data_IF_637758364229
#
_entry.id   IF_637758364229
#
_cell.length_a   1.000
_cell.length_b   1.000
_cell.length_c   1.000
_cell.angle_alpha   90.00
_cell.angle_beta   90.00
_cell.angle_gamma   90.00
#
_symmetry.space_group_name_H-M   'P 1'
#
loop_
_entity.id
_entity.type
_entity.pdbx_description
1 polymer ?
#
# COMPACT_ATOMS: atom_id res chain seq x y z
N UNK A 1 -7.19 -2.73 50.16
CA UNK A 1 -5.89 -1.84 50.09
C UNK A 1 -5.23 -1.87 48.37
N UNK A 2 -6.07 -1.31 47.43
CA UNK A 2 -4.87 -1.94 46.22
C UNK A 2 -3.81 -1.39 45.96
N UNK A 3 -3.20 -3.12 45.62
CA UNK A 3 -1.73 -3.48 45.64
C UNK A 3 -1.09 -2.72 44.34
N UNK A 4 -0.53 -1.47 44.41
CA UNK A 4 0.50 -0.66 43.53
C UNK A 4 1.13 -1.77 42.93
N UNK A 5 1.90 -2.65 43.75
CA UNK A 5 3.09 -3.43 43.56
C UNK A 5 2.46 -4.34 41.94
N UNK A 6 1.34 -5.20 42.27
CA UNK A 6 0.76 -5.76 41.02
C UNK A 6 0.38 -4.88 39.85
N UNK A 7 0.00 -3.50 39.84
CA UNK A 7 -0.46 -2.83 38.43
C UNK A 7 1.02 -2.68 38.31
N UNK A 8 2.10 -1.95 39.00
CA UNK A 8 3.73 -2.14 38.14
C UNK A 8 4.13 -2.92 37.67
N UNK A 9 4.21 -4.19 37.96
CA UNK A 9 4.35 -5.79 37.69
C UNK A 9 3.57 -6.00 36.01
N UNK A 10 2.51 -5.26 35.97
CA UNK A 10 1.26 -5.57 34.77
C UNK A 10 2.21 -5.01 33.23
N UNK A 11 2.22 -3.56 33.86
CA UNK A 11 2.78 -2.58 33.25
C UNK A 11 3.93 -2.54 32.69
N UNK A 12 4.99 -3.21 33.68
CA UNK A 12 6.26 -3.44 33.17
C UNK A 12 6.30 -4.41 31.89
N UNK A 13 5.96 -5.21 32.47
CA UNK A 13 5.14 -6.74 31.29
C UNK A 13 4.90 -6.42 29.68
N UNK A 14 4.10 -5.36 30.02
CA UNK A 14 3.37 -4.93 28.48
C UNK A 14 3.90 -3.96 28.39
N UNK A 15 5.10 -3.05 28.65
CA UNK A 15 5.79 -2.31 27.96
C UNK A 15 7.42 -2.96 27.02
N UNK A 16 7.41 -4.48 27.98
CA UNK A 16 9.05 -5.84 27.24
C UNK A 16 7.66 -5.74 25.11
N UNK A 17 6.79 -6.32 25.64
CA UNK A 17 5.84 -6.69 24.68
C UNK A 17 5.22 -5.74 23.71
N UNK A 18 6.04 -4.11 23.88
CA UNK A 18 5.48 -3.02 23.01
C UNK A 18 6.63 -3.26 21.86
N UNK A 19 6.94 -3.89 21.37
CA UNK A 19 7.94 -4.20 19.79
C UNK A 19 7.24 -3.03 18.67
N UNK A 20 7.36 -2.04 18.77
CA UNK A 20 6.90 -1.28 18.16
C UNK A 20 8.02 -1.75 16.94
N UNK A 21 7.37 -2.80 16.00
CA UNK A 21 7.71 -2.97 14.76
C UNK A 21 7.90 -1.85 13.36
N UNK A 22 9.67 -1.28 13.29
CA UNK A 22 9.95 -0.45 12.47
C UNK A 22 8.89 -0.51 11.53
N UNK A 23 8.03 0.13 11.33
CA UNK A 23 7.33 -0.02 9.86
C UNK A 23 8.11 0.44 8.58
N UNK A 24 8.33 -0.05 7.55
CA UNK A 24 9.32 0.20 6.72
C UNK A 24 8.17 1.43 5.82
N UNK A 25 8.14 2.33 5.97
CA UNK A 25 7.11 3.26 5.97
C UNK A 25 7.24 3.59 4.00
N UNK A 26 8.98 3.31 3.43
CA UNK A 26 8.82 3.27 1.95
C UNK A 26 8.47 2.38 1.06
N UNK A 27 8.60 0.97 1.93
CA UNK A 27 8.09 -0.34 0.98
C UNK A 27 6.34 -0.28 1.52
N UNK A 28 5.97 0.27 2.03
CA UNK A 28 4.51 0.86 2.35
C UNK A 28 3.97 1.28 1.46
N UNK A 29 4.84 2.80 1.31
CA UNK A 29 4.18 3.90 0.14
C UNK A 29 4.54 3.07 -0.83
N UNK A 30 5.13 2.48 -1.57
CA UNK A 30 5.53 1.49 -2.89
C UNK A 30 4.63 0.58 -2.60
N UNK A 31 4.20 0.22 -2.18
CA UNK A 31 2.55 -1.17 -2.13
C UNK A 31 1.33 -0.43 -2.60
N UNK A 32 1.24 0.98 -1.59
CA UNK A 32 0.46 2.03 -1.83
C UNK A 32 0.10 2.17 -3.11
N UNK A 33 1.46 2.63 -3.49
CA UNK A 33 1.63 3.66 -4.98
C UNK A 33 1.26 2.04 -6.29
N UNK A 34 1.60 0.75 -6.03
CA UNK A 34 1.33 -0.05 -7.19
C UNK A 34 0.18 -0.50 -7.36
N UNK A 35 -0.36 -0.87 -5.62
CA UNK A 35 -1.60 -1.41 -5.71
C UNK A 35 -2.92 -0.21 -6.61
N UNK A 36 -3.10 1.13 -6.05
CA UNK A 36 -3.61 1.90 -6.93
C UNK A 36 -3.17 2.28 -8.22
N UNK A 37 -2.43 2.21 -8.44
CA UNK A 37 -1.80 2.21 -9.79
C UNK A 37 -2.34 1.80 -10.71
N UNK A 38 -1.99 0.02 -10.40
CA UNK A 38 -2.34 -0.88 -11.61
C UNK A 38 -3.99 -1.18 -11.09
N UNK A 39 -4.91 -0.89 -10.28
CA UNK A 39 -6.25 -1.08 -10.22
C UNK A 39 -6.52 0.45 -11.25
N UNK A 40 -6.28 1.19 -11.88
CA UNK A 40 -6.47 2.39 -12.32
C UNK A 40 -5.86 2.22 -14.15
N UNK A 41 -5.16 0.99 -13.86
CA UNK A 41 -4.42 0.49 -14.96
C UNK A 41 -5.37 -0.28 -15.69
N UNK A 42 -5.67 -1.49 -14.79
CA UNK A 42 -6.64 -2.78 -15.28
C UNK A 42 -8.17 -2.31 -15.63
N UNK A 43 -8.60 -0.79 -14.91
CA UNK A 43 -9.38 -0.01 -15.40
C UNK A 43 -9.79 0.27 -16.37
N UNK A 44 -8.37 0.52 -17.33
CA UNK A 44 -8.37 1.30 -18.81
C UNK A 44 -8.17 0.53 -19.95
N UNK A 45 -8.43 -1.05 -19.30
CA UNK A 45 -7.87 -1.85 -20.12
C UNK A 45 -10.07 -2.01 -21.05
N UNK A 46 -9.80 -2.21 -22.16
CA UNK A 46 -10.79 -2.54 -22.96
C UNK A 46 -11.93 -3.67 -22.60
N UNK A 47 -10.52 -4.76 -22.52
CA UNK A 47 -11.28 -6.45 -22.27
C UNK A 47 -10.29 -6.72 -21.27
N UNK A 48 -11.37 -7.66 -20.55
CA UNK A 48 -11.47 -7.93 -19.15
C UNK A 48 -10.45 -9.42 -19.01
N UNK A 49 -9.53 -9.73 -20.14
CA UNK A 49 -9.03 -10.62 -20.27
C UNK A 49 -7.63 -10.92 -19.55
N UNK A 50 -6.83 -11.99 -19.65
CA UNK A 50 -5.78 -12.31 -19.07
C UNK A 50 -5.00 -11.32 -18.75
N UNK A 51 -4.72 -10.15 -19.18
CA UNK A 51 -3.66 -9.09 -18.68
C UNK A 51 -4.91 -8.14 -17.90
N UNK A 52 -6.01 -8.11 -17.53
CA UNK A 52 -6.67 -7.66 -16.62
C UNK A 52 -6.46 -8.38 -15.45
N UNK A 53 -6.94 -9.54 -15.44
CA UNK A 53 -6.87 -10.59 -14.52
C UNK A 53 -5.30 -10.65 -13.88
N UNK A 54 -4.36 -10.73 -14.31
CA UNK A 54 -2.83 -10.14 -13.61
C UNK A 54 -2.38 -9.24 -12.98
N UNK A 55 -3.28 -7.95 -13.33
CA UNK A 55 -3.01 -6.40 -13.31
C UNK A 55 -3.98 -6.60 -12.02
N UNK A 56 -4.94 -7.33 -11.82
CA UNK A 56 -6.02 -7.06 -10.41
C UNK A 56 -5.35 -7.77 -10.11
N UNK A 57 -4.75 -9.34 -10.02
CA UNK A 57 -3.81 -10.01 -8.50
C UNK A 57 -2.95 -9.21 -8.30
N UNK A 58 -2.11 -8.62 -9.49
CA UNK A 58 -0.51 -7.97 -8.73
C UNK A 58 -0.97 -7.29 -7.90
N UNK A 59 -2.11 -5.90 -7.83
CA UNK A 59 -2.36 -5.34 -7.45
C UNK A 59 -3.05 -5.57 -6.15
N UNK A 60 -3.55 -6.80 -5.93
CA UNK A 60 -4.28 -7.05 -4.72
C UNK A 60 -3.16 -7.44 -3.75
N UNK A 61 -2.22 -8.44 -4.44
CA UNK A 61 -1.31 -8.32 -3.68
C UNK A 61 -0.45 -7.47 -3.31
N UNK A 62 -0.53 -6.22 -3.62
CA UNK A 62 0.50 -5.64 -3.10
C UNK A 62 -0.47 -4.66 -2.12
N UNK A 63 -1.57 -4.40 -2.44
CA UNK A 63 -2.67 -3.81 -1.46
C UNK A 63 -2.42 -5.09 -0.23
N UNK A 64 -2.85 -6.25 0.11
CA UNK A 64 -2.03 -7.33 1.46
C UNK A 64 -0.73 -6.98 2.06
N UNK A 65 0.28 -6.68 1.41
CA UNK A 65 1.48 -6.31 1.79
C UNK A 65 1.56 -4.75 2.42
N UNK A 66 0.62 -4.37 1.82
CA UNK A 66 0.68 -2.66 2.34
C UNK A 66 -0.42 -2.73 3.74
N UNK A 67 -1.31 -3.43 3.69
CA UNK A 67 -2.66 -3.78 4.65
C UNK A 67 -1.55 -4.38 5.93
N UNK A 68 -0.93 -5.15 5.46
CA UNK A 68 -0.02 -6.03 6.65
C UNK A 68 1.22 -4.82 7.33
N UNK A 69 1.43 -3.85 6.47
CA UNK A 69 2.48 -3.11 6.44
C UNK A 69 1.88 -1.75 7.51
N UNK A 70 -0.06 -1.58 8.08
CA UNK A 70 -0.45 -0.93 8.91
C UNK A 70 -1.18 0.16 7.68
N UNK A 71 -1.17 0.08 6.11
CA UNK A 71 -1.55 1.02 5.20
C UNK A 71 -3.35 0.74 5.66
N UNK A 72 -3.86 2.29 5.59
CA UNK A 72 -5.22 2.42 5.87
C UNK A 72 -5.93 2.52 4.58
N UNK A 73 -6.88 2.58 4.55
CA UNK A 73 -8.21 2.60 3.30
C UNK A 73 -7.75 3.98 2.40
N UNK A 74 -7.78 5.10 3.62
CA UNK A 74 -7.83 6.54 3.05
C UNK A 74 -6.37 6.51 3.06
N UNK A 75 -5.34 6.12 2.55
CA UNK A 75 -4.33 6.20 1.89
C UNK A 75 -4.37 5.41 0.37
N UNK A 76 -4.68 4.47 0.50
CA UNK A 76 -4.96 3.97 -1.10
C UNK A 76 -5.83 4.97 -1.92
N UNK A 77 -7.55 5.79 -1.13
CA UNK A 77 -8.04 6.74 -1.53
C UNK A 77 -7.28 7.95 -2.08
N UNK A 78 -6.71 8.23 -1.35
CA UNK A 78 -5.93 9.55 -1.56
C UNK A 78 -4.74 9.53 -2.65
N UNK A 79 -4.45 8.56 -2.42
CA UNK A 79 -3.42 8.01 -3.76
C UNK A 79 -4.12 7.90 -4.89
N UNK A 80 -5.06 6.86 -5.20
CA UNK A 80 -6.20 6.89 -6.27
C UNK A 80 -6.48 8.65 -6.88
N UNK A 81 -6.79 9.09 -5.90
CA UNK A 81 -7.25 10.19 -6.28
C UNK A 81 -6.18 11.33 -6.80
N UNK A 82 -5.02 11.35 -6.41
CA UNK A 82 -4.00 12.00 -6.68
C UNK A 82 -3.46 11.27 -8.09
N UNK A 83 -3.69 10.25 -8.19
CA UNK A 83 -3.43 9.36 -9.95
C UNK A 83 -4.53 9.66 -10.89
N UNK A 84 -5.43 10.04 -10.48
CA UNK A 84 -6.85 9.93 -11.42
C UNK A 84 -6.69 11.38 -12.09
N UNK A 85 -5.86 12.74 -10.68
CA UNK A 85 -5.70 14.09 -11.01
C UNK A 85 -4.97 13.94 -12.01
N UNK A 86 -3.61 13.33 -12.02
CA UNK A 86 -2.46 13.00 -12.79
C UNK A 86 -2.60 12.58 -14.03
N UNK A 87 -3.34 11.72 -14.65
CA UNK A 87 -3.81 11.04 -15.41
C UNK A 87 -4.41 12.19 -16.15
N UNK A 88 -5.23 12.66 -15.94
CA UNK A 88 -6.51 13.44 -16.34
C UNK A 88 -5.61 15.07 -17.22
N UNK A 89 -4.89 15.39 -16.10
CA UNK A 89 -4.40 16.88 -16.21
C UNK A 89 -2.84 17.14 -16.80
N UNK A 90 -1.61 15.86 -16.60
CA UNK A 90 -0.37 16.10 -16.78
C UNK A 90 -0.43 14.86 -17.14
N UNK A 91 -0.29 14.59 -18.94
CA UNK A 91 0.17 13.39 -19.31
C UNK A 91 1.45 12.93 -19.60
N UNK A 92 2.63 13.79 -19.43
CA UNK A 92 3.86 13.85 -18.93
C UNK A 92 4.01 13.02 -17.51
N UNK A 93 4.07 13.23 -16.69
CA UNK A 93 3.73 13.29 -15.17
C UNK A 93 3.09 11.44 -15.53
N UNK A 94 2.06 11.11 -15.75
CA UNK A 94 1.72 10.37 -15.68
C UNK A 94 2.06 9.20 -16.35
N UNK A 95 3.06 9.06 -17.83
CA UNK A 95 3.46 8.37 -18.48
C UNK A 95 5.05 8.15 -17.47
N UNK A 96 5.30 8.76 -16.89
CA UNK A 96 6.90 8.54 -16.05
C UNK A 96 6.13 7.91 -14.86
N UNK A 97 5.29 8.11 -14.55
CA UNK A 97 4.47 7.34 -13.37
C UNK A 97 4.24 5.82 -13.28
N UNK A 98 3.84 5.36 -15.09
CA UNK A 98 3.33 4.45 -15.48
C UNK A 98 4.78 3.67 -15.38
N UNK A 99 5.77 4.49 -16.37
CA UNK A 99 6.94 3.56 -16.65
C UNK A 99 7.77 3.15 -14.74
N UNK A 100 7.72 4.15 -14.04
CA UNK A 100 8.55 3.58 -12.53
C UNK A 100 7.26 2.27 -12.22
N UNK A 101 6.22 2.69 -12.12
CA UNK A 101 5.39 1.15 -11.84
C UNK A 101 5.73 0.03 -12.66
N UNK A 102 6.16 -0.08 -14.40
CA UNK A 102 6.31 -0.73 -14.43
C UNK A 102 8.18 -1.58 -13.75
N UNK A 103 8.87 -0.49 -13.24
CA UNK A 103 10.07 -0.89 -12.59
C UNK A 103 9.61 -1.74 -11.30
N UNK A 104 8.84 -1.18 -10.69
CA UNK A 104 9.17 -1.46 -9.05
C UNK A 104 7.19 -2.36 -8.88
N UNK A 105 6.11 -2.12 -9.36
CA UNK A 105 5.32 -3.20 -9.65
C UNK A 105 5.16 -4.03 -9.28
N UNK A 106 5.77 -5.15 -10.97
CA UNK A 106 5.59 -6.34 -10.92
C UNK A 106 7.54 -7.52 -10.36
N UNK A 107 6.69 -8.27 -9.96
CA UNK A 107 7.85 -9.18 -9.31
C UNK A 107 8.98 -9.79 -10.21
N UNK A 108 10.82 -9.55 -10.06
CA UNK A 108 11.10 -9.43 -11.29
C UNK A 108 10.76 -10.14 -12.73
N UNK A 109 11.22 -9.09 -13.74
CA UNK A 109 10.94 -9.97 -14.81
C UNK A 109 12.40 -10.78 -15.26
#
# INVERSE_FOLDING_TARGET
MKNPVLVTMLLAALSFSASAQDVDYDKRNMHIFCASHLTLLSDSLTEKGEEYKALVFISDAHGDEARKMGATDKQFSDVNKYLKTVRSSNKGKWSRLTSRSREVCFPES
#
